data_IF_819809212405
#
_entry.id   IF_819809212405
#
_cell.length_a   1.000
_cell.length_b   1.000
_cell.length_c   1.000
_cell.angle_alpha   90.00
_cell.angle_beta   90.00
_cell.angle_gamma   90.00
#
_symmetry.space_group_name_H-M   'P 1'
#
loop_
_entity.id
_entity.type
_entity.pdbx_description
1 polymer ?
#
# COMPACT_ATOMS: atom_id res chain seq x y z
N UNK A 1 -42.12 -10.68 18.07
CA UNK A 1 -41.24 -9.62 18.75
C UNK A 1 -42.29 -8.37 17.89
N UNK A 2 -42.47 -8.04 16.90
CA UNK A 2 -43.30 -7.15 16.39
C UNK A 2 -44.56 -6.02 17.20
N UNK A 3 -45.44 -6.75 17.71
CA UNK A 3 -46.73 -6.87 18.45
C UNK A 3 -47.06 -6.46 19.14
N UNK A 4 -45.94 -7.45 20.31
CA UNK A 4 -45.51 -7.38 21.73
C UNK A 4 -45.17 -6.13 22.49
N UNK A 5 -44.82 -5.06 21.48
CA UNK A 5 -44.36 -3.59 21.83
C UNK A 5 -45.35 -2.86 21.53
N UNK A 6 -46.29 -2.98 20.54
CA UNK A 6 -47.54 -2.30 20.14
C UNK A 6 -48.84 -2.44 21.32
N UNK A 7 -49.10 -3.85 21.47
CA UNK A 7 -49.64 -4.33 22.82
C UNK A 7 -49.56 -3.90 24.51
N UNK A 8 -48.00 -3.86 24.32
CA UNK A 8 -47.23 -3.36 25.57
C UNK A 8 -48.13 -1.41 25.80
N UNK A 9 -47.69 -0.46 24.96
CA UNK A 9 -47.93 0.48 24.21
C UNK A 9 -49.84 0.77 24.67
N UNK A 10 -50.51 -0.38 24.22
CA UNK A 10 -52.10 -0.06 23.93
C UNK A 10 -52.71 -0.37 25.32
N UNK A 11 -51.68 -0.87 26.86
CA UNK A 11 -52.49 -1.56 27.78
C UNK A 11 -51.71 0.13 28.60
N UNK A 12 -50.72 0.60 28.59
CA UNK A 12 -50.49 1.84 29.02
C UNK A 12 -51.62 3.07 28.91
N UNK A 13 -52.51 3.41 27.96
CA UNK A 13 -53.46 4.33 27.33
C UNK A 13 -54.45 4.01 28.48
N UNK A 14 -54.85 2.97 29.05
CA UNK A 14 -56.00 3.05 29.88
C UNK A 14 -56.16 3.31 31.72
N UNK A 15 -54.82 3.87 31.90
CA UNK A 15 -54.78 4.21 33.12
C UNK A 15 -55.48 5.45 33.32
N UNK A 16 -56.27 5.86 33.80
CA UNK A 16 -57.29 6.83 34.06
C UNK A 16 -56.53 7.74 34.82
N UNK A 17 -56.45 9.40 34.61
CA UNK A 17 -55.78 10.21 34.97
C UNK A 17 -56.33 10.92 36.32
N UNK A 18 -56.31 9.73 37.35
CA UNK A 18 -56.78 10.11 38.74
C UNK A 18 -55.54 10.86 39.35
N UNK A 19 -55.13 12.20 39.98
CA UNK A 19 -54.62 12.75 40.98
C UNK A 19 -54.94 12.64 42.34
N UNK A 20 -54.14 11.84 43.24
CA UNK A 20 -54.28 11.85 44.44
C UNK A 20 -53.69 13.09 44.80
N UNK A 21 -54.07 13.75 46.07
CA UNK A 21 -54.00 14.92 46.34
C UNK A 21 -54.19 14.47 48.07
N UNK A 22 -52.58 14.99 49.27
CA UNK A 22 -52.92 14.60 50.30
C UNK A 22 -53.00 15.61 51.43
N UNK A 23 -54.50 16.03 52.03
CA UNK A 23 -54.48 16.98 52.41
C UNK A 23 -54.75 16.60 54.06
N UNK A 24 -54.43 17.36 55.19
CA UNK A 24 -54.81 17.09 56.36
C UNK A 24 -55.00 15.79 57.21
N UNK A 25 -53.87 14.75 56.04
CA UNK A 25 -54.10 13.11 56.67
C UNK A 25 -55.43 12.23 55.69
N UNK A 26 -55.89 13.30 54.96
CA UNK A 26 -57.29 12.38 53.95
C UNK A 26 -56.32 12.32 52.21
N UNK A 27 -56.94 11.82 51.70
CA UNK A 27 -56.54 11.25 50.11
C UNK A 27 -57.59 12.02 49.91
N UNK A 28 -57.25 12.52 48.49
CA UNK A 28 -58.87 13.10 47.68
C UNK A 28 -57.91 12.55 46.47
N UNK A 29 -59.01 12.48 45.45
CA UNK A 29 -58.67 12.21 44.13
C UNK A 29 -59.86 12.90 43.24
N UNK A 30 -58.55 13.77 42.77
CA UNK A 30 -58.91 14.74 41.77
C UNK A 30 -59.34 14.21 40.54
N UNK A 31 -60.60 14.11 39.35
CA UNK A 31 -60.83 13.67 38.46
C UNK A 31 -61.72 14.21 37.75
N UNK A 32 -61.49 15.08 36.54
CA UNK A 32 -62.39 15.69 35.75
C UNK A 32 -62.94 16.96 36.24
N UNK A 33 -62.11 18.14 36.98
CA UNK A 33 -62.81 19.06 37.84
C UNK A 33 -63.70 18.68 39.15
N UNK A 34 -63.81 17.39 39.08
CA UNK A 34 -64.58 16.63 40.53
C UNK A 34 -63.22 16.04 41.63
N UNK A 35 -63.56 15.98 43.17
CA UNK A 35 -62.89 15.83 44.19
C UNK A 35 -63.56 14.73 45.04
N UNK A 36 -63.09 13.67 44.96
CA UNK A 36 -63.41 12.37 45.47
C UNK A 36 -62.91 12.32 46.84
N UNK A 37 -63.68 11.62 47.57
CA UNK A 37 -63.05 10.92 49.27
C UNK A 37 -63.53 9.89 49.43
N UNK A 38 -62.94 8.64 48.80
CA UNK A 38 -63.58 6.93 49.21
C UNK A 38 -64.52 6.87 48.21
N UNK A 39 -64.40 7.68 47.03
CA UNK A 39 -65.47 7.41 45.68
C UNK A 39 -66.52 7.94 46.03
N UNK A 40 -66.40 9.13 46.70
CA UNK A 40 -67.80 9.56 46.80
C UNK A 40 -67.66 11.33 46.63
N UNK A 41 -68.29 11.71 45.73
CA UNK A 41 -68.35 13.58 45.17
C UNK A 41 -68.56 14.19 46.06
N UNK A 42 -67.38 14.75 46.72
CA UNK A 42 -67.32 15.92 48.15
C UNK A 42 -67.33 17.54 47.61
N UNK A 43 -67.34 17.55 46.19
CA UNK A 43 -66.75 18.63 45.35
C UNK A 43 -67.77 19.43 46.17
N UNK A 44 -69.27 19.60 46.41
CA UNK A 44 -69.76 20.76 47.11
C UNK A 44 -70.19 21.10 48.42
N UNK A 45 -69.42 19.86 48.83
CA UNK A 45 -69.74 19.79 50.85
C UNK A 45 -68.41 20.69 51.07
N UNK A 46 -67.38 20.37 50.53
CA UNK A 46 -65.88 21.19 50.77
C UNK A 46 -66.48 22.30 50.84
N UNK A 47 -65.85 23.59 52.18
CA UNK A 47 -65.58 24.83 51.77
C UNK A 47 -64.73 25.03 50.77
N UNK A 48 -65.08 26.78 50.13
CA UNK A 48 -64.28 26.86 48.74
C UNK A 48 -63.06 27.18 48.72
N UNK A 49 -62.02 27.52 49.74
CA UNK A 49 -60.59 27.66 50.40
C UNK A 49 -60.02 26.55 49.96
N UNK A 50 -61.03 25.23 50.46
CA UNK A 50 -60.47 23.77 50.44
C UNK A 50 -60.13 23.07 48.97
N UNK A 51 -61.59 23.53 48.50
CA UNK A 51 -61.37 23.13 47.08
C UNK A 51 -60.31 23.87 46.27
N UNK A 52 -60.31 24.75 46.85
CA UNK A 52 -59.25 26.09 45.53
C UNK A 52 -57.78 25.32 45.70
N UNK A 53 -57.09 24.92 46.77
CA UNK A 53 -56.30 24.36 47.57
C UNK A 53 -55.98 23.03 46.75
N UNK A 54 -56.46 21.86 47.58
CA UNK A 54 -57.44 20.78 45.99
C UNK A 54 -56.51 20.88 45.24
N UNK A 55 -57.12 21.84 43.65
CA UNK A 55 -57.51 22.09 42.66
C UNK A 55 -55.66 22.37 42.23
N UNK A 56 -55.24 23.13 42.98
CA UNK A 56 -53.96 23.80 42.72
C UNK A 56 -52.73 23.09 42.66
N UNK A 57 -52.98 22.09 44.06
CA UNK A 57 -51.91 21.03 44.27
C UNK A 57 -52.15 19.64 43.25
N UNK A 58 -53.39 19.55 42.68
CA UNK A 58 -53.45 18.61 41.47
C UNK A 58 -52.76 19.08 40.61
N UNK A 59 -53.36 20.41 40.11
CA UNK A 59 -52.27 20.91 39.16
C UNK A 59 -51.20 21.21 38.71
N UNK A 60 -50.32 21.12 40.39
CA UNK A 60 -48.84 21.26 40.54
C UNK A 60 -48.48 19.97 40.10
N UNK A 61 -49.24 18.56 40.81
CA UNK A 61 -48.52 16.94 40.33
C UNK A 61 -48.56 17.12 38.94
N UNK A 62 -49.72 17.30 38.26
CA UNK A 62 -49.54 17.43 36.70
C UNK A 62 -48.49 18.15 36.21
N UNK A 63 -48.09 19.29 36.44
CA UNK A 63 -47.05 20.04 35.59
C UNK A 63 -45.57 19.15 36.01
N UNK A 64 -45.55 18.48 37.36
CA UNK A 64 -44.52 18.07 38.04
C UNK A 64 -44.47 16.57 37.15
N UNK A 65 -45.28 15.56 36.76
CA UNK A 65 -45.41 14.79 36.20
C UNK A 65 -44.70 14.87 34.48
N UNK A 66 -45.76 15.67 34.19
CA UNK A 66 -45.41 16.31 32.54
C UNK A 66 -43.56 16.53 32.52
N UNK A 67 -43.50 17.42 33.45
CA UNK A 67 -41.55 18.30 33.37
C UNK A 67 -41.18 16.28 33.63
N UNK A 68 -41.05 16.00 34.61
CA UNK A 68 -40.53 14.72 34.91
C UNK A 68 -40.71 13.72 33.53
N UNK A 69 -41.52 13.30 32.67
CA UNK A 69 -41.63 12.46 31.79
C UNK A 69 -41.30 13.27 30.56
N UNK A 70 -40.83 14.69 30.21
CA UNK A 70 -39.94 15.23 29.09
C UNK A 70 -38.55 14.81 29.37
N UNK A 71 -38.05 14.94 30.71
CA UNK A 71 -36.76 14.75 31.34
C UNK A 71 -36.52 13.65 31.24
N UNK A 72 -37.06 12.24 31.20
CA UNK A 72 -37.39 10.75 31.16
C UNK A 72 -36.84 10.91 29.76
N UNK A 73 -38.21 11.61 28.77
CA UNK A 73 -37.40 10.93 27.17
C UNK A 73 -36.68 11.60 26.73
N UNK A 74 -36.15 13.09 27.09
CA UNK A 74 -34.81 13.49 26.77
C UNK A 74 -33.67 12.93 27.23
N UNK A 75 -33.62 12.27 28.68
CA UNK A 75 -32.38 11.35 29.15
C UNK A 75 -32.67 10.32 28.40
N UNK A 76 -33.24 9.50 27.59
CA UNK A 76 -33.52 8.42 26.97
C UNK A 76 -33.15 8.82 25.47
N UNK A 77 -33.49 9.81 24.95
CA UNK A 77 -33.18 10.14 23.65
C UNK A 77 -31.72 10.32 23.79
N UNK A 78 -30.86 10.88 24.53
CA UNK A 78 -29.49 11.61 24.66
C UNK A 78 -28.97 9.97 24.96
N UNK A 79 -29.15 8.97 25.83
CA UNK A 79 -28.31 7.30 25.81
C UNK A 79 -28.66 6.64 24.59
N UNK A 80 -29.75 7.26 23.66
CA UNK A 80 -29.70 6.17 22.49
C UNK A 80 -28.71 6.92 21.29
N UNK A 81 -28.80 8.55 21.67
CA UNK A 81 -27.65 8.88 20.69
C UNK A 81 -26.29 8.10 21.02
N UNK A 82 -25.81 8.61 22.58
CA UNK A 82 -24.99 8.48 23.43
C UNK A 82 -24.09 6.81 22.49
N UNK A 83 -24.98 5.91 22.35
CA UNK A 83 -25.16 4.31 21.96
C UNK A 83 -24.51 4.08 20.98
N UNK A 84 -25.47 5.10 19.93
CA UNK A 84 -25.06 5.68 18.50
C UNK A 84 -23.51 5.45 17.99
N UNK A 85 -23.64 6.98 18.44
CA UNK A 85 -22.17 7.72 18.64
C UNK A 85 -21.20 6.35 18.89
N UNK A 86 -21.35 5.67 20.19
CA UNK A 86 -20.24 4.61 20.74
C UNK A 86 -20.22 3.55 19.60
N UNK A 87 -21.04 3.16 18.66
CA UNK A 87 -21.16 2.30 17.65
C UNK A 87 -20.59 2.40 16.69
N UNK A 88 -20.98 4.04 16.32
CA UNK A 88 -19.67 4.17 15.22
C UNK A 88 -18.24 4.60 15.23
N UNK A 89 -17.86 5.01 16.43
CA UNK A 89 -16.37 5.26 16.68
C UNK A 89 -15.85 3.96 17.09
N UNK A 90 -16.34 2.63 17.67
CA UNK A 90 -16.41 1.11 17.44
C UNK A 90 -15.90 0.60 15.96
N UNK A 91 -16.80 1.22 14.64
CA UNK A 91 -16.28 0.46 13.67
C UNK A 91 -15.67 0.99 13.17
N UNK A 92 -15.41 2.51 13.17
CA UNK A 92 -14.60 3.31 12.83
C UNK A 92 -12.67 3.27 12.92
N UNK A 93 -13.06 2.76 14.75
CA UNK A 93 -11.37 2.16 14.97
C UNK A 93 -11.38 0.44 14.06
N UNK A 94 -12.39 -0.34 14.53
CA UNK A 94 -11.74 -1.35 13.48
C UNK A 94 -11.79 -1.36 11.86
N UNK A 95 -12.19 -0.17 11.45
CA UNK A 95 -11.91 -0.16 9.73
C UNK A 95 -10.94 0.51 9.87
N UNK A 96 -10.26 1.38 10.64
CA UNK A 96 -8.58 1.75 10.98
C UNK A 96 -7.82 0.64 11.20
N UNK A 97 -8.28 -0.01 12.35
CA UNK A 97 -7.35 -1.30 12.58
C UNK A 97 -6.89 -2.30 11.47
N UNK A 98 -7.60 -2.43 10.59
CA UNK A 98 -7.64 -3.38 9.14
C UNK A 98 -7.13 -2.62 8.36
N UNK A 99 -6.91 -1.26 8.27
CA UNK A 99 -6.43 -0.20 7.06
C UNK A 99 -5.24 -0.35 7.56
N UNK A 100 -5.01 -0.12 8.74
CA UNK A 100 -3.70 -0.25 9.06
C UNK A 100 -2.58 -1.28 8.93
N UNK A 101 -3.34 -3.06 9.43
CA UNK A 101 -2.63 -4.71 9.24
C UNK A 101 -2.72 -4.41 7.25
N UNK A 102 -3.61 -3.84 6.70
CA UNK A 102 -3.08 -4.11 5.12
C UNK A 102 -1.86 -3.43 4.79
N UNK A 103 -1.85 -2.20 4.99
CA UNK A 103 -0.69 -1.39 4.97
C UNK A 103 0.50 -1.95 5.12
N UNK A 104 0.37 -2.31 6.75
CA UNK A 104 1.38 -3.18 7.28
C UNK A 104 1.98 -3.94 6.03
N UNK A 105 0.68 -4.86 5.74
CA UNK A 105 1.24 -5.96 4.53
C UNK A 105 2.14 -5.71 3.38
N UNK A 106 1.40 -4.53 3.28
CA UNK A 106 1.92 -4.08 2.02
C UNK A 106 3.13 -3.50 1.97
N UNK A 107 4.29 -2.81 3.08
CA UNK A 107 4.70 -2.64 3.59
C UNK A 107 6.12 -3.37 3.36
N UNK A 108 5.12 -4.59 4.46
CA UNK A 108 6.64 -5.78 4.26
C UNK A 108 6.80 -6.34 3.28
N UNK A 109 5.69 -6.81 1.93
CA UNK A 109 5.74 -7.12 1.01
C UNK A 109 6.59 -6.30 -0.37
N UNK A 110 6.42 -5.05 -0.09
CA UNK A 110 7.38 -4.31 -0.89
C UNK A 110 8.97 -4.67 -0.65
N UNK A 111 9.22 -4.64 0.86
CA UNK A 111 10.44 -4.70 1.41
C UNK A 111 11.43 -5.99 1.31
N UNK A 112 10.71 -6.77 1.28
CA UNK A 112 10.54 -8.29 0.13
C UNK A 112 11.06 -8.13 -0.66
N UNK A 113 10.01 -7.68 -1.82
CA UNK A 113 10.91 -7.40 -3.37
C UNK A 113 11.56 -6.88 -3.34
N UNK A 114 12.29 -5.28 -2.61
CA UNK A 114 13.23 -5.07 -3.10
C UNK A 114 14.50 -5.35 -2.71
N UNK A 115 14.42 -6.30 -1.50
CA UNK A 115 15.52 -7.24 -0.84
C UNK A 115 15.77 -8.44 -2.25
N UNK A 116 14.94 -9.15 -2.72
CA UNK A 116 15.38 -9.75 -3.85
C UNK A 116 15.81 -9.26 -5.38
N UNK A 117 15.13 -7.98 -5.36
CA UNK A 117 15.38 -7.40 -6.62
C UNK A 117 17.13 -6.58 -6.36
N UNK A 118 17.29 -6.44 -5.13
CA UNK A 118 19.06 -5.77 -4.73
C UNK A 118 19.90 -7.06 -5.45
N UNK A 119 19.67 -8.36 -4.39
CA UNK A 119 20.10 -9.25 -4.45
C UNK A 119 20.39 -9.90 -5.97
N UNK A 120 19.41 -9.67 -6.66
CA UNK A 120 19.39 -9.97 -8.26
C UNK A 120 20.24 -8.81 -9.33
N UNK A 121 19.79 -7.67 -8.81
CA UNK A 121 20.72 -6.90 -9.04
C UNK A 121 22.44 -6.61 -9.38
N UNK A 122 22.68 -7.02 -8.11
CA UNK A 122 24.29 -7.13 -7.32
C UNK A 122 25.13 -8.74 -8.24
N UNK A 123 24.07 -9.64 -8.69
CA UNK A 123 24.43 -11.07 -8.95
C UNK A 123 24.90 -10.41 -10.57
N UNK A 124 23.34 -9.78 -11.40
CA UNK A 124 23.96 -9.56 -12.79
C UNK A 124 24.88 -8.48 -12.58
N UNK A 125 25.16 -7.41 -12.00
CA UNK A 125 26.11 -6.63 -12.06
C UNK A 125 27.56 -7.20 -11.76
N UNK A 126 28.03 -8.13 -10.84
CA UNK A 126 29.44 -9.24 -11.09
C UNK A 126 29.07 -10.12 -12.25
N UNK A 127 28.30 -10.24 -12.93
CA UNK A 127 28.05 -11.24 -14.17
C UNK A 127 28.83 -10.33 -15.34
N UNK A 128 28.40 -9.16 -15.35
CA UNK A 128 28.39 -7.83 -16.70
C UNK A 128 29.91 -7.63 -16.12
N UNK A 129 30.19 -7.60 -15.09
CA UNK A 129 31.81 -6.81 -14.78
C UNK A 129 32.43 -7.86 -15.23
N UNK A 130 32.47 -9.58 -15.24
CA UNK A 130 33.40 -10.49 -15.54
C UNK A 130 33.07 -10.69 -17.19
N UNK A 131 32.12 -10.50 -17.70
CA UNK A 131 32.02 -10.80 -19.27
C UNK A 131 32.56 -9.52 -19.93
N UNK A 132 32.13 -8.52 -19.05
CA UNK A 132 33.14 -7.58 -19.78
C UNK A 132 34.54 -7.60 -19.89
N UNK A 133 35.21 -8.08 -18.70
CA UNK A 133 36.61 -7.87 -18.66
C UNK A 133 37.23 -9.16 -19.82
N UNK A 134 36.63 -10.38 -19.41
CA UNK A 134 36.85 -11.09 -21.10
C UNK A 134 36.50 -10.96 -22.02
N UNK A 135 35.12 -9.99 -22.37
CA UNK A 135 35.52 -9.21 -23.79
C UNK A 135 36.62 -8.42 -24.38
N UNK A 136 36.96 -7.68 -23.22
CA UNK A 136 38.43 -6.79 -23.46
C UNK A 136 39.64 -7.48 -23.52
N UNK A 137 39.52 -8.98 -22.55
CA UNK A 137 41.00 -9.69 -22.84
C UNK A 137 40.76 -10.41 -24.57
N UNK A 138 39.56 -10.97 -24.46
CA UNK A 138 39.26 -11.43 -26.44
C UNK A 138 39.69 -10.29 -27.54
N UNK A 139 38.78 -9.11 -27.24
CA UNK A 139 39.65 -8.37 -28.14
C UNK A 139 40.89 -7.82 -28.09
N UNK A 140 41.55 -7.54 -27.44
CA UNK A 140 43.12 -7.64 -27.21
C UNK A 140 44.05 -8.53 -27.49
N UNK A 141 43.18 -10.04 -27.34
CA UNK A 141 44.12 -11.01 -28.30
C UNK A 141 43.94 -11.20 -29.39
N UNK A 142 42.28 -10.55 -30.15
CA UNK A 142 41.98 -10.64 -31.64
C UNK A 142 43.10 -9.41 -32.17
N UNK A 143 42.85 -8.61 -31.72
CA UNK A 143 43.49 -7.05 -31.82
C UNK A 143 45.30 -7.61 -32.00
N UNK A 144 45.69 -8.47 -31.61
CA UNK A 144 47.53 -8.83 -31.28
C UNK A 144 47.63 -9.78 -32.50
N UNK A 145 46.60 -10.68 -32.48
CA UNK A 145 46.89 -11.76 -33.58
C UNK A 145 46.77 -10.93 -35.04
N UNK A 146 45.70 -10.17 -35.19
CA UNK A 146 45.58 -9.58 -35.98
C UNK A 146 47.04 -8.71 -36.95
N UNK A 147 47.47 -7.85 -35.91
CA UNK A 147 48.42 -7.34 -35.98
C UNK A 147 49.81 -8.61 -36.50
N UNK A 148 49.84 -9.65 -35.96
CA UNK A 148 50.38 -10.60 -36.37
C UNK A 148 50.27 -11.03 -37.65
N UNK A 149 49.14 -11.18 -38.23
CA UNK A 149 48.75 -11.53 -39.25
C UNK A 149 49.38 -10.49 -40.30
N UNK A 150 49.12 -9.25 -40.21
CA UNK A 150 49.28 -8.56 -41.01
C UNK A 150 50.82 -7.88 -41.12
N UNK A 151 51.85 -8.47 -40.69
CA UNK A 151 53.03 -8.70 -40.45
C UNK A 151 53.53 -9.61 -41.34
N UNK A 152 52.78 -10.73 -40.91
CA UNK A 152 53.22 -11.98 -41.80
C UNK A 152 52.98 -11.90 -43.29
N UNK A 153 51.90 -11.46 -43.66
CA UNK A 153 51.25 -11.15 -44.82
C UNK A 153 52.25 -9.94 -45.84
N UNK A 154 52.62 -8.96 -45.13
CA UNK A 154 53.53 -7.99 -45.33
C UNK A 154 54.80 -8.65 -45.86
N UNK A 155 55.36 -9.50 -44.73
CA UNK A 155 56.84 -10.33 -45.09
C UNK A 155 56.79 -11.20 -46.33
N UNK A 156 55.98 -12.03 -46.31
CA UNK A 156 55.24 -12.53 -47.23
C UNK A 156 54.82 -11.93 -48.56
N UNK A 157 54.23 -10.95 -48.60
CA UNK A 157 54.14 -10.21 -50.18
C UNK A 157 55.93 -9.39 -50.18
N UNK A 158 56.50 -9.47 -49.77
CA UNK A 158 57.82 -8.94 -49.74
C UNK A 158 58.60 -9.73 -50.82
N UNK A 159 58.44 -10.92 -49.93
CA UNK A 159 59.55 -12.17 -50.51
C UNK A 159 58.63 -12.56 -51.62
N UNK A 160 57.61 -12.48 -52.18
CA UNK A 160 57.39 -13.07 -53.21
C UNK A 160 57.68 -12.21 -54.23
N UNK A 161 57.75 -10.51 -53.66
CA UNK A 161 58.11 -9.72 -55.21
C UNK A 161 59.25 -9.65 -55.35
N UNK A 162 60.16 -9.70 -54.30
CA UNK A 162 61.19 -10.25 -54.27
C UNK A 162 61.97 -11.41 -55.18
N UNK A 163 60.92 -12.80 -55.32
CA UNK A 163 60.91 -13.91 -55.94
C UNK A 163 60.83 -13.68 -57.21
N UNK A 164 59.62 -13.03 -57.90
CA UNK A 164 59.36 -12.73 -59.02
C UNK A 164 60.48 -12.03 -59.66
N UNK A 165 60.75 -10.89 -58.91
CA UNK A 165 61.95 -10.13 -59.53
C UNK A 165 63.29 -10.71 -59.86
N UNK A 166 63.44 -11.52 -59.13
CA UNK A 166 64.54 -12.29 -59.48
C UNK A 166 64.54 -13.29 -60.50
N UNK A 167 63.45 -14.02 -60.52
CA UNK A 167 62.92 -14.67 -61.69
C UNK A 167 63.21 -14.21 -62.74
N UNK A 168 62.28 -12.98 -63.10
CA UNK A 168 62.36 -12.32 -64.20
C UNK A 168 63.55 -11.90 -64.94
N UNK A 169 64.26 -11.35 -63.96
CA UNK A 169 66.00 -10.85 -64.36
C UNK A 169 66.83 -12.17 -64.68
N UNK A 170 66.25 -13.51 -64.06
CA UNK A 170 67.48 -14.65 -64.69
C UNK A 170 66.50 -14.80 -65.36
N UNK A 171 65.60 -15.43 -66.05
CA UNK A 171 64.74 -15.27 -67.41
C UNK A 171 65.41 -14.60 -68.62
N UNK A 172 65.93 -13.11 -68.38
CA UNK A 172 65.86 -11.83 -69.07
C UNK A 172 67.64 -12.22 -69.02
N UNK A 173 68.66 -12.96 -68.68
CA UNK A 173 70.04 -12.86 -68.41
C UNK A 173 70.66 -12.03 -68.24
N UNK A 174 69.95 -11.06 -67.19
CA UNK A 174 70.35 -9.86 -66.86
C UNK A 174 71.20 -9.86 -65.52
N UNK A 175 71.90 -10.96 -65.48
CA UNK A 175 71.89 -11.36 -63.93
C UNK A 175 73.27 -11.86 -64.11
N UNK A 176 74.44 -11.12 -63.62
CA UNK A 176 76.14 -11.70 -63.35
C UNK A 176 75.73 -12.88 -61.99
N UNK A 177 77.07 -13.44 -61.93
CA UNK A 177 76.93 -14.53 -60.75
C UNK A 177 77.16 -13.65 -60.14
N UNK A 178 77.99 -13.21 -59.52
CA UNK A 178 77.94 -12.15 -58.72
C UNK A 178 76.59 -11.61 -57.97
N UNK A 179 75.84 -10.88 -58.49
CA UNK A 179 74.74 -10.54 -58.78
C UNK A 179 73.07 -11.41 -58.33
N UNK A 180 73.39 -13.10 -59.16
CA UNK A 180 73.06 -13.81 -58.73
C UNK A 180 73.03 -14.16 -56.88
N UNK A 181 74.32 -14.03 -56.56
CA UNK A 181 74.44 -14.34 -55.17
C UNK A 181 73.91 -13.32 -54.02
N UNK A 182 73.99 -12.16 -54.68
CA UNK A 182 73.42 -10.81 -53.94
C UNK A 182 71.89 -10.89 -53.71
N UNK A 183 71.39 -11.27 -54.88
CA UNK A 183 69.78 -11.61 -55.29
C UNK A 183 69.06 -13.10 -54.02
N UNK A 184 70.03 -13.98 -53.88
CA UNK A 184 70.13 -15.74 -53.03
C UNK A 184 69.80 -14.83 -51.60
N UNK A 185 71.15 -14.35 -51.13
CA UNK A 185 71.35 -13.37 -49.76
C UNK A 185 69.86 -12.57 -49.60
N UNK A 186 69.77 -11.75 -50.97
CA UNK A 186 68.52 -11.11 -50.18
C UNK A 186 67.21 -11.99 -50.11
N UNK A 187 66.93 -12.98 -50.74
CA UNK A 187 65.58 -13.76 -51.10
C UNK A 187 65.97 -14.63 -49.25
N UNK A 188 67.40 -15.40 -49.11
CA UNK A 188 67.55 -16.07 -47.83
C UNK A 188 66.93 -14.91 -46.35
N UNK A 189 67.34 -13.99 -46.49
CA UNK A 189 67.09 -12.65 -45.19
C UNK A 189 65.26 -12.50 -45.74
N UNK A 190 64.92 -12.64 -46.41
CA UNK A 190 63.26 -12.21 -46.64
C UNK A 190 62.92 -13.79 -46.07
N UNK A 191 62.87 -14.81 -46.34
CA UNK A 191 62.59 -15.59 -45.83
C UNK A 191 62.90 -15.87 -44.16
N UNK A 192 64.30 -16.03 -43.71
CA UNK A 192 64.17 -15.70 -42.51
C UNK A 192 63.23 -14.86 -41.66
N UNK A 193 62.61 -13.41 -42.34
CA UNK A 193 62.08 -12.65 -42.18
C UNK A 193 60.61 -12.98 -41.99
N UNK A 194 59.99 -13.79 -42.84
CA UNK A 194 58.71 -14.50 -42.98
C UNK A 194 58.51 -15.69 -42.13
N UNK A 195 59.79 -16.58 -42.03
CA UNK A 195 59.63 -17.79 -40.73
C UNK A 195 59.62 -17.09 -39.76
N UNK A 196 60.17 -15.88 -39.49
CA UNK A 196 60.20 -14.76 -37.70
C UNK A 196 59.18 -14.48 -37.74
N UNK A 197 58.00 -13.67 -38.75
CA UNK A 197 57.12 -13.30 -38.41
C UNK A 197 55.81 -14.45 -37.80
N UNK A 198 56.32 -15.99 -39.06
CA UNK A 198 55.07 -17.08 -38.65
C UNK A 198 55.26 -17.76 -37.24
N UNK A 199 56.29 -17.43 -36.93
CA UNK A 199 56.93 -17.91 -35.82
C UNK A 199 55.97 -17.54 -34.78
N UNK A 200 55.97 -16.00 -34.76
CA UNK A 200 55.17 -14.62 -33.66
C UNK A 200 53.55 -15.87 -34.04
N UNK A 201 52.82 -15.97 -34.71
CA UNK A 201 51.62 -16.46 -35.24
C UNK A 201 51.56 -17.27 -34.39
#
# INVERSE_FOLDING_TARGET
MKYYIILLFLSLSLTTFAQEVTKEGKVYEVKNEKIFLEGVDVTETLKLEERTLIFKEAALISDKMKLAEEAKLKAEQEKKEAEKVKKEEEKAKKQAEKLKKEEEKALEEKEELAEKLEKENKKAEKAQKKAEKEQKKAEKAIKKEEKLQSNFEKAESNLEKAQKKYEKLKRKGKLSPVDENKWMDKIEKLTEKVTKAKRKL
#
